data_IF_783894184620
#
_entry.id   IF_783894184620
#
_cell.length_a   1.000
_cell.length_b   1.000
_cell.length_c   1.000
_cell.angle_alpha   90.00
_cell.angle_beta   90.00
_cell.angle_gamma   90.00
#
_symmetry.space_group_name_H-M   'P 1'
#
loop_
_entity.id
_entity.type
_entity.pdbx_description
1 polymer ?
#
# COMPACT_ATOMS: atom_id res chain seq x y z
N UNK A 1 -3.64 -10.59 -12.26
CA UNK A 1 -5.00 -9.95 -11.55
C UNK A 1 -4.68 -8.39 -11.76
N UNK A 2 -5.49 -7.87 -12.55
CA UNK A 2 -5.17 -6.54 -12.69
C UNK A 2 -6.70 -5.44 -11.99
N UNK A 3 -6.41 -5.01 -10.83
CA UNK A 3 -7.58 -4.11 -10.52
C UNK A 3 -7.40 -2.52 -11.47
N UNK A 4 -9.02 -2.13 -11.62
CA UNK A 4 -8.96 -0.59 -12.07
C UNK A 4 -9.36 0.20 -11.27
N UNK A 5 -9.22 1.14 -11.19
CA UNK A 5 -9.71 2.29 -10.51
C UNK A 5 -10.33 3.58 -11.11
N UNK A 6 -10.53 5.09 -10.89
CA UNK A 6 -10.59 6.23 -11.55
C UNK A 6 -9.63 6.71 -12.21
N UNK A 7 -8.41 6.90 -10.84
CA UNK A 7 -7.24 7.56 -10.93
C UNK A 7 -5.64 6.83 -10.54
N UNK A 8 -6.25 5.22 -10.77
CA UNK A 8 -5.36 4.31 -10.87
C UNK A 8 -5.33 2.96 -11.24
N UNK A 9 -4.63 2.11 -12.30
CA UNK A 9 -4.41 1.01 -12.61
C UNK A 9 -3.21 0.30 -11.56
N UNK A 10 -3.87 -1.01 -10.86
CA UNK A 10 -2.73 -1.73 -10.36
C UNK A 10 -2.79 -3.12 -10.98
N UNK A 11 -1.53 -3.45 -11.86
CA UNK A 11 -0.95 -5.01 -11.79
C UNK A 11 -0.12 -5.63 -11.74
N UNK A 12 0.31 -6.63 -11.82
CA UNK A 12 1.27 -7.77 -11.61
C UNK A 12 2.85 -7.24 -11.68
N UNK A 13 3.08 -7.01 -10.80
CA UNK A 13 4.61 -6.29 -10.97
C UNK A 13 5.10 -7.01 -12.01
N UNK A 14 5.99 -6.37 -13.19
CA UNK A 14 7.17 -6.72 -13.57
C UNK A 14 8.19 -6.02 -14.18
N UNK A 15 9.44 -6.78 -14.06
CA UNK A 15 10.52 -6.45 -14.53
C UNK A 15 10.83 -5.77 -15.87
N UNK A 16 10.11 -6.46 -16.61
CA UNK A 16 10.14 -5.71 -18.14
C UNK A 16 9.61 -4.50 -18.57
N UNK A 17 8.17 -4.64 -17.92
CA UNK A 17 7.15 -3.19 -18.37
C UNK A 17 7.70 -2.26 -17.37
N UNK A 18 8.05 -2.28 -16.15
CA UNK A 18 7.66 -1.52 -14.59
C UNK A 18 9.24 -0.71 -14.81
N UNK A 19 10.37 -1.33 -14.64
CA UNK A 19 12.10 -1.15 -14.30
C UNK A 19 12.44 0.07 -14.75
N UNK A 20 12.08 0.91 -15.86
CA UNK A 20 12.48 1.91 -16.13
C UNK A 20 11.54 3.56 -15.88
N UNK A 21 10.29 3.10 -15.75
CA UNK A 21 9.39 3.93 -15.21
C UNK A 21 9.61 4.32 -13.52
N UNK A 22 10.01 3.25 -12.52
CA UNK A 22 10.12 2.79 -11.64
C UNK A 22 11.09 3.41 -10.89
N UNK A 23 12.33 3.09 -11.42
CA UNK A 23 13.89 3.52 -11.65
C UNK A 23 13.60 5.21 -11.75
N UNK A 24 12.76 5.90 -12.66
CA UNK A 24 12.76 7.66 -12.71
C UNK A 24 12.17 7.97 -11.61
N UNK A 25 11.13 7.09 -10.91
CA UNK A 25 10.31 7.74 -10.15
C UNK A 25 11.52 7.11 -8.46
N UNK A 26 11.96 6.65 -8.36
CA UNK A 26 12.83 6.39 -6.76
C UNK A 26 14.59 6.68 -7.25
N UNK A 27 14.90 6.81 -8.22
CA UNK A 27 16.34 7.22 -8.32
C UNK A 27 16.78 8.52 -7.39
N UNK A 28 17.61 8.27 -6.46
CA UNK A 28 17.75 9.30 -5.65
C UNK A 28 16.79 10.17 -4.68
N UNK A 29 16.36 8.67 -4.22
CA UNK A 29 15.37 9.19 -3.26
C UNK A 29 15.85 8.00 -2.17
N UNK A 30 16.73 7.63 -1.57
CA UNK A 30 16.95 6.47 -0.87
C UNK A 30 16.09 6.44 0.85
N UNK A 31 15.95 7.30 1.10
CA UNK A 31 14.89 8.01 2.20
C UNK A 31 13.70 6.46 1.93
N UNK A 32 13.27 6.48 0.67
CA UNK A 32 12.27 5.51 0.63
C UNK A 32 12.57 4.31 1.46
N UNK A 33 13.77 3.51 0.98
CA UNK A 33 13.88 2.22 1.62
C UNK A 33 13.97 1.98 2.86
N UNK A 34 14.24 3.12 3.74
CA UNK A 34 14.63 2.81 5.74
C UNK A 34 13.62 2.29 5.78
N UNK A 35 12.31 1.65 5.72
CA UNK A 35 11.42 1.03 6.82
C UNK A 35 11.11 -0.35 5.69
N UNK A 36 11.78 -0.36 4.30
CA UNK A 36 11.56 -1.73 3.89
C UNK A 36 12.80 -2.54 4.24
N UNK A 37 12.28 -3.96 3.70
CA UNK A 37 13.67 -5.12 3.84
C UNK A 37 14.69 -4.68 2.82
N UNK A 38 14.16 -4.42 1.75
CA UNK A 38 15.35 -3.99 0.58
C UNK A 38 16.02 -2.94 1.13
N UNK A 39 17.51 -2.68 0.46
CA UNK A 39 18.29 -1.54 0.46
C UNK A 39 17.81 -0.77 -0.95
N UNK A 40 18.15 0.71 -0.69
CA UNK A 40 18.29 1.25 -1.92
C UNK A 40 19.30 0.74 -3.04
N UNK A 41 18.77 0.95 -4.42
CA UNK A 41 19.08 0.27 -6.09
C UNK A 41 20.37 1.83 -5.89
N UNK A 42 21.52 1.27 -6.46
CA UNK A 42 22.78 1.88 -6.61
C UNK A 42 22.30 2.50 -8.50
N UNK A 43 21.73 1.23 -9.07
CA UNK A 43 21.00 1.47 -10.43
C UNK A 43 20.14 0.72 -11.23
N UNK A 44 19.73 1.20 -12.02
CA UNK A 44 18.55 0.68 -12.62
C UNK A 44 18.40 -0.74 -12.31
N UNK A 45 19.66 -1.39 -13.01
CA UNK A 45 19.83 -3.05 -13.42
C UNK A 45 19.75 -3.55 -11.65
N UNK A 46 20.39 -2.82 -10.36
CA UNK A 46 19.82 -3.35 -9.10
C UNK A 46 18.35 -3.54 -9.17
N UNK A 47 17.56 -2.71 -9.59
CA UNK A 47 16.11 -2.46 -9.31
C UNK A 47 15.47 -3.36 -9.85
N UNK A 48 15.80 -3.37 -11.52
CA UNK A 48 15.60 -4.70 -11.68
C UNK A 48 15.27 -6.05 -11.40
N UNK A 49 16.87 -6.22 -10.58
CA UNK A 49 17.07 -7.24 -10.03
C UNK A 49 15.82 -7.97 -9.06
N UNK A 50 15.76 -6.59 -8.16
CA UNK A 50 14.92 -6.68 -6.97
C UNK A 50 13.56 -6.56 -7.47
N UNK A 51 13.24 -6.35 -8.35
CA UNK A 51 11.90 -6.64 -8.83
C UNK A 51 11.73 -7.96 -9.29
N UNK A 52 12.39 -8.60 -10.30
CA UNK A 52 12.83 -10.41 -10.96
C UNK A 52 12.70 -10.44 -9.29
N UNK A 53 13.20 -10.38 -8.31
CA UNK A 53 12.99 -11.15 -7.02
C UNK A 53 11.85 -11.05 -6.63
N UNK A 54 11.14 -10.03 -6.69
CA UNK A 54 9.91 -9.85 -6.31
C UNK A 54 8.53 -11.02 -6.87
N UNK A 55 9.18 -10.72 -8.12
CA UNK A 55 8.00 -11.94 -9.34
C UNK A 55 8.39 -13.09 -8.87
N UNK A 56 9.32 -13.27 -8.32
CA UNK A 56 10.00 -15.01 -8.18
C UNK A 56 9.12 -15.31 -6.63
N UNK A 57 8.98 -14.42 -5.98
CA UNK A 57 8.53 -14.34 -4.33
C UNK A 57 7.48 -15.36 -4.11
N UNK A 58 7.65 -16.57 -3.57
CA UNK A 58 6.36 -17.36 -3.41
C UNK A 58 5.83 -16.99 -1.74
N UNK A 59 5.09 -16.32 -2.40
CA UNK A 59 3.94 -16.45 -0.58
C UNK A 59 4.18 -14.55 -0.53
N UNK A 60 3.77 -14.15 -1.44
CA UNK A 60 3.71 -12.94 -1.79
C UNK A 60 3.30 -12.31 -3.50
N UNK A 61 2.17 -11.66 -3.50
CA UNK A 61 1.91 -11.27 -5.11
C UNK A 61 1.88 -9.49 -4.65
N UNK A 62 2.83 -9.46 -5.44
CA UNK A 62 3.41 -7.71 -6.10
C UNK A 62 2.77 -7.15 -7.12
N UNK A 63 2.07 -5.99 -6.83
CA UNK A 63 1.72 -5.15 -7.91
C UNK A 63 2.08 -3.81 -8.25
N UNK A 64 2.50 -3.33 -9.07
CA UNK A 64 2.89 -2.18 -9.88
C UNK A 64 1.87 -0.92 -9.35
N UNK A 65 1.83 0.29 -9.29
CA UNK A 65 0.95 0.94 -8.87
C UNK A 65 1.20 2.22 -9.91
N UNK A 66 -0.19 1.93 -10.89
CA UNK A 66 0.23 3.26 -12.50
C UNK A 66 -0.86 4.01 -12.65
N UNK A 67 -0.52 5.18 -11.84
CA UNK A 67 -1.42 6.29 -11.95
C UNK A 67 -2.19 6.69 -13.58
N UNK A 68 -3.30 6.70 -13.45
CA UNK A 68 -3.91 7.26 -14.38
C UNK A 68 -3.63 8.27 -15.40
N UNK A 69 -2.88 9.40 -14.19
CA UNK A 69 -2.71 10.69 -15.17
C UNK A 69 -1.32 10.44 -16.00
N UNK A 70 -0.41 9.76 -15.28
CA UNK A 70 0.65 9.44 -16.07
C UNK A 70 1.25 8.00 -17.11
N UNK A 71 -0.03 7.19 -16.87
CA UNK A 71 0.11 6.27 -17.04
C UNK A 71 1.53 5.05 -16.99
N UNK A 72 2.33 5.63 -15.58
CA UNK A 72 3.53 4.96 -15.44
C UNK A 72 3.91 4.38 -14.41
N UNK A 73 4.46 3.43 -13.88
CA UNK A 73 4.48 2.72 -12.84
C UNK A 73 5.16 4.36 -11.62
N UNK A 74 5.19 4.53 -10.38
CA UNK A 74 5.14 5.26 -9.30
C UNK A 74 5.57 4.40 -8.34
N UNK A 75 5.14 2.72 -8.56
CA UNK A 75 5.37 2.48 -7.13
C UNK A 75 5.11 1.00 -6.46
N UNK A 76 4.77 0.12 -5.77
CA UNK A 76 4.06 -1.37 -6.12
C UNK A 76 4.24 -1.32 -4.28
N UNK A 77 2.57 -2.26 -4.41
CA UNK A 77 2.47 -2.38 -3.20
C UNK A 77 2.21 -3.93 -3.41
N UNK A 78 2.18 -5.42 -2.15
CA UNK A 78 1.97 -6.71 -1.95
C UNK A 78 1.08 -6.67 -1.03
N UNK A 79 0.26 -8.04 -1.47
CA UNK A 79 -0.34 -9.36 -0.71
C UNK A 79 0.59 -9.98 -0.17
N UNK A 80 0.70 -10.04 1.15
CA UNK A 80 1.97 -11.02 1.73
C UNK A 80 1.16 -11.73 2.82
N UNK A 81 2.03 -12.58 3.25
CA UNK A 81 1.40 -13.78 4.78
C UNK A 81 0.30 -14.10 4.51
N UNK A 82 -0.74 -14.23 3.01
CA UNK A 82 -1.80 -15.14 3.11
C UNK A 82 -1.76 -16.44 3.81
N UNK A 83 -2.58 -16.65 4.59
CA UNK A 83 -3.39 -17.80 5.42
C UNK A 83 -4.61 -17.66 4.93
N UNK A 84 -5.27 -18.73 4.16
CA UNK A 84 -6.34 -18.70 3.19
C UNK A 84 -7.26 -19.64 4.63
N UNK A 85 -6.45 -20.89 5.22
CA UNK A 85 -6.98 -21.55 6.37
C UNK A 85 -8.12 -20.55 7.46
N UNK A 86 -7.14 -19.40 7.72
CA UNK A 86 -7.73 -18.73 8.74
C UNK A 86 -8.47 -17.09 7.88
N UNK A 87 -8.57 -16.99 6.64
CA UNK A 87 -8.98 -15.64 6.10
C UNK A 87 -8.13 -14.68 6.49
N UNK A 88 -7.14 -14.62 6.40
CA UNK A 88 -6.04 -13.96 7.12
C UNK A 88 -5.24 -12.99 5.20
N UNK A 89 -4.27 -11.87 5.25
CA UNK A 89 -3.87 -11.50 4.92
C UNK A 89 -3.61 -10.02 5.02
N UNK A 90 -2.00 -9.60 4.61
CA UNK A 90 -1.35 -8.59 4.59
C UNK A 90 -1.23 -7.91 3.89
N UNK A 91 -1.26 -6.87 3.82
CA UNK A 91 -1.06 -5.51 2.71
C UNK A 91 0.62 -4.97 3.48
N UNK A 92 1.63 -4.85 2.66
CA UNK A 92 2.27 -4.87 2.63
C UNK A 92 3.84 -5.02 1.90
N UNK A 93 5.06 -4.43 1.92
CA UNK A 93 6.10 -4.01 1.50
C UNK A 93 5.87 -2.92 0.26
N UNK A 94 5.02 -1.90 0.36
CA UNK A 94 4.64 -0.90 -0.12
C UNK A 94 5.74 0.29 -0.41
N UNK A 95 6.12 0.48 -1.39
CA UNK A 95 6.71 1.50 -2.11
C UNK A 95 6.41 2.21 -2.57
N UNK A 96 6.12 3.80 -2.35
CA UNK A 96 5.71 5.14 -3.07
C UNK A 96 6.24 5.60 -3.39
N UNK A 97 6.91 6.33 -4.39
CA UNK A 97 7.81 7.28 -4.55
C UNK A 97 7.10 8.66 -4.51
N UNK A 98 7.77 9.59 -4.31
CA UNK A 98 7.19 10.96 -4.32
C UNK A 98 6.50 11.44 -4.89
N UNK A 99 6.32 11.01 -6.23
CA UNK A 99 5.13 11.86 -6.75
C UNK A 99 3.82 11.00 -6.57
N UNK A 100 4.03 10.00 -5.76
CA UNK A 100 2.62 8.86 -5.87
C UNK A 100 1.95 9.47 -4.06
N UNK A 101 3.43 9.71 -3.66
CA UNK A 101 2.60 9.89 -2.25
C UNK A 101 1.81 10.99 -1.39
N UNK A 102 0.77 10.69 -0.91
CA UNK A 102 0.09 11.62 -0.54
C UNK A 102 -1.54 12.19 -1.82
N UNK A 103 -1.44 10.91 -2.98
CA UNK A 103 -2.40 11.59 -3.81
C UNK A 103 -3.73 10.81 -3.56
N UNK A 104 -4.63 11.31 -4.63
CA UNK A 104 -5.67 10.25 -4.82
C UNK A 104 -5.60 9.14 -4.96
N UNK A 105 -4.72 8.68 -6.11
CA UNK A 105 -4.19 7.76 -6.96
C UNK A 105 -2.96 6.73 -6.13
N UNK A 106 -2.70 7.12 -4.98
CA UNK A 106 -2.10 6.32 -3.96
C UNK A 106 -3.06 6.06 -2.81
N UNK A 107 -4.62 6.69 -2.26
CA UNK A 107 -5.60 5.88 -1.14
C UNK A 107 -6.50 5.10 -2.10
N UNK A 108 -6.72 5.52 -3.35
CA UNK A 108 -6.90 4.72 -4.51
C UNK A 108 -6.57 3.17 -5.12
N UNK A 109 -5.38 3.50 -4.65
CA UNK A 109 -4.66 1.92 -4.71
C UNK A 109 -4.96 1.18 -3.49
N UNK A 110 -4.80 1.43 -2.42
CA UNK A 110 -5.11 0.78 -0.96
C UNK A 110 -6.42 0.59 -0.87
N UNK A 111 -7.34 1.59 -1.21
CA UNK A 111 -9.02 0.85 -1.08
C UNK A 111 -9.09 -0.33 -2.16
N UNK A 112 -8.40 -0.07 -3.41
CA UNK A 112 -8.56 -1.06 -4.61
C UNK A 112 -8.50 -2.70 -3.46
N UNK A 113 -7.12 -2.70 -3.09
CA UNK A 113 -6.37 -3.90 -2.70
C UNK A 113 -7.28 -3.95 -1.08
N UNK A 114 -7.64 -3.42 -0.33
CA UNK A 114 -8.58 -3.75 0.73
C UNK A 114 -10.03 -4.73 0.00
N UNK A 115 -10.84 -3.83 -1.19
CA UNK A 115 -11.44 -4.31 -1.86
C UNK A 115 -11.67 -5.89 -2.20
N UNK A 116 -10.41 -5.89 -2.63
CA UNK A 116 -10.11 -7.29 -3.49
C UNK A 116 -10.13 -8.30 -2.60
N UNK A 117 -8.76 -7.81 -1.29
CA UNK A 117 -9.25 -8.88 -0.17
C UNK A 117 -10.63 -9.68 -0.01
N UNK A 118 -11.60 -8.19 0.76
CA UNK A 118 -12.70 -8.76 1.35
C UNK A 118 -13.83 -8.98 0.41
N UNK A 119 -13.96 -8.23 -0.97
CA UNK A 119 -14.93 -8.50 -1.46
C UNK A 119 -14.64 -9.58 -2.61
N UNK A 120 -13.46 -9.89 -2.84
CA UNK A 120 -13.51 -11.43 -4.17
C UNK A 120 -12.69 -12.16 -3.33
N UNK A 121 -11.92 -11.87 -2.51
CA UNK A 121 -11.07 -13.24 -2.08
C UNK A 121 -12.20 -13.35 -0.74
N UNK A 122 -12.96 -12.59 -0.15
CA UNK A 122 -13.31 -13.17 0.96
C UNK A 122 -12.74 -13.72 2.38
N UNK A 123 -11.51 -12.46 2.83
CA UNK A 123 -10.36 -12.68 3.37
C UNK A 123 -11.53 -11.97 4.32
N UNK A 124 -11.40 -12.21 5.95
CA UNK A 124 -12.03 -12.23 7.08
C UNK A 124 -11.58 -10.81 8.10
N UNK A 125 -9.91 -10.69 7.49
CA UNK A 125 -8.67 -9.48 8.08
C UNK A 125 -7.66 -9.23 7.48
N UNK A 126 -7.81 -8.17 7.49
CA UNK A 126 -6.76 -7.51 6.46
C UNK A 126 -5.89 -6.73 7.33
N UNK A 127 -4.15 -7.05 7.45
CA UNK A 127 -3.72 -6.79 8.47
C UNK A 127 -2.25 -5.83 7.60
N UNK A 128 -2.00 -4.91 8.15
CA UNK A 128 -0.95 -3.47 8.08
C UNK A 128 0.20 -3.34 9.06
N UNK A 129 1.28 -4.00 8.63
CA UNK A 129 2.80 -3.86 9.83
C UNK A 129 3.87 -3.09 9.47
N UNK A 130 3.94 -2.35 10.84
CA UNK A 130 5.11 -1.65 10.17
C UNK A 130 6.57 -1.44 11.07
N UNK A 131 7.56 -1.10 11.02
CA UNK A 131 8.64 -0.37 11.96
C UNK A 131 7.42 -0.09 12.59
N UNK A 132 7.64 0.23 14.23
CA UNK A 132 6.99 0.57 15.41
C UNK A 132 7.41 2.52 15.45
N UNK A 133 8.58 2.75 14.73
CA UNK A 133 9.29 4.01 14.38
C UNK A 133 9.09 4.67 13.26
N UNK A 134 7.98 3.95 12.47
CA UNK A 134 7.94 4.51 11.11
C UNK A 134 6.44 5.47 11.05
N UNK A 135 6.09 5.94 12.12
CA UNK A 135 5.41 7.14 12.09
C UNK A 135 4.54 7.43 11.05
N UNK A 136 5.10 8.24 10.07
CA UNK A 136 4.24 8.12 8.69
C UNK A 136 3.63 6.81 8.01
N UNK A 137 4.10 5.76 8.44
CA UNK A 137 3.00 4.48 8.20
C UNK A 137 2.11 3.96 9.22
N UNK A 138 2.28 4.49 10.52
CA UNK A 138 1.30 4.48 11.37
C UNK A 138 0.09 4.96 11.27
N UNK A 139 0.14 6.25 10.91
CA UNK A 139 -0.49 7.53 10.42
C UNK A 139 -1.64 7.22 9.52
N UNK A 140 -0.52 5.88 8.46
CA UNK A 140 -1.09 6.22 6.74
C UNK A 140 -2.15 4.86 7.19
N UNK A 141 -2.25 3.67 8.02
CA UNK A 141 -2.76 2.41 8.51
C UNK A 141 -4.06 2.96 9.21
N UNK A 142 -3.69 4.03 9.87
CA UNK A 142 -4.50 4.73 10.77
C UNK A 142 -5.31 5.71 9.58
N UNK A 143 -5.33 6.47 9.26
CA UNK A 143 -6.21 7.50 8.03
C UNK A 143 -7.01 6.27 7.37
N UNK A 144 -6.19 5.16 6.88
CA UNK A 144 -6.82 4.25 5.96
C UNK A 144 -7.45 3.23 6.67
N UNK A 145 -7.92 3.31 7.77
CA UNK A 145 -9.30 2.82 8.75
C UNK A 145 -9.15 1.77 9.71
N UNK A 146 -7.60 1.42 9.16
CA UNK A 146 -7.03 0.22 10.10
C UNK A 146 -7.20 0.36 11.76
N UNK A 147 -7.53 -0.45 12.59
CA UNK A 147 -7.29 -0.16 13.94
C UNK A 147 -5.85 -1.07 14.67
N UNK A 148 -5.07 0.31 15.85
CA UNK A 148 -4.29 -0.40 16.27
C UNK A 148 -4.18 -1.56 17.03
N UNK A 149 -3.60 -2.67 16.74
CA UNK A 149 -4.16 -3.69 17.79
C UNK A 149 -2.45 -4.05 18.92
N UNK A 150 -1.40 -3.15 19.07
CA UNK A 150 -0.13 -3.56 19.77
C UNK A 150 1.07 -3.26 19.19
N UNK A 151 2.20 -3.65 19.96
CA UNK A 151 3.98 -3.51 19.23
C UNK A 151 4.19 -5.28 19.47
N UNK A 152 4.83 -6.00 19.08
CA UNK A 152 5.50 -6.68 19.29
C UNK A 152 7.18 -6.13 19.40
N UNK A 153 7.26 -6.12 20.33
CA UNK A 153 8.61 -5.99 20.62
C UNK A 153 9.72 -6.78 20.11
N UNK A 154 10.82 -6.43 19.67
CA UNK A 154 11.91 -6.98 19.26
C UNK A 154 11.56 -8.41 18.23
N UNK A 155 10.59 -8.17 17.45
CA UNK A 155 9.56 -8.95 16.34
C UNK A 155 10.66 -9.52 15.12
N UNK A 156 11.77 -8.59 14.84
CA UNK A 156 12.80 -8.85 14.03
C UNK A 156 14.13 -8.42 13.93
N UNK A 157 14.93 -8.92 13.35
CA UNK A 157 16.08 -7.83 13.06
C UNK A 157 15.85 -7.71 11.64
N UNK A 158 16.41 -6.45 11.13
CA UNK A 158 16.12 -5.71 9.77
C UNK A 158 17.01 -5.23 9.73
N UNK A 159 17.95 -5.54 8.08
CA UNK A 159 19.40 -4.85 8.28
C UNK A 159 20.51 -4.90 9.47
N UNK A 160 20.30 -5.64 10.13
CA UNK A 160 20.77 -5.84 11.49
C UNK A 160 20.63 -5.03 12.70
N UNK A 161 19.29 -4.37 12.53
CA UNK A 161 18.98 -4.04 13.95
C UNK A 161 17.58 -4.22 14.07
N UNK A 162 17.34 -4.08 15.23
CA UNK A 162 16.16 -5.08 15.87
C UNK A 162 15.16 -4.06 15.65
N UNK A 163 13.67 -4.85 15.63
CA UNK A 163 12.55 -4.13 14.79
C UNK A 163 11.76 -4.29 15.57
N UNK A 164 11.33 -3.52 16.61
CA UNK A 164 9.97 -3.62 16.81
C UNK A 164 8.69 -3.14 16.22
N UNK A 165 7.34 -4.16 15.57
CA UNK A 165 6.30 -3.70 14.66
C UNK A 165 5.18 -3.73 15.44
N UNK A 166 4.77 -2.67 14.91
CA UNK A 166 3.06 -1.88 15.29
C UNK A 166 2.53 -2.71 14.31
N UNK A 167 1.28 -3.75 14.81
CA UNK A 167 0.26 -3.95 14.14
C UNK A 167 -0.79 -3.49 14.00
N UNK A 168 -1.86 -3.92 12.73
CA UNK A 168 -3.13 -3.01 12.53
C UNK A 168 -3.84 -3.82 11.94
N UNK A 169 -4.94 -3.68 11.96
CA UNK A 169 -6.03 -4.91 11.13
C UNK A 169 -7.37 -4.11 10.55
N UNK A 170 -7.89 -4.53 10.00
CA UNK A 170 -9.32 -4.35 9.45
C UNK A 170 -9.60 -5.56 9.29
N UNK A 171 -11.45 -5.43 9.80
CA UNK A 171 -11.79 -6.86 9.62
C UNK A 171 -12.78 -6.87 8.90
N UNK A 172 -13.85 -7.60 8.60
CA UNK A 172 -15.04 -8.11 7.35
C UNK A 172 -16.01 -7.13 8.20
N UNK A 173 -16.21 -7.37 9.20
CA UNK A 173 -17.66 -6.68 10.03
C UNK A 173 -16.92 -5.16 9.53
N UNK A 174 -16.06 -4.53 9.56
CA UNK A 174 -15.28 -3.02 9.94
C UNK A 174 -15.51 -2.63 8.11
N UNK A 175 -15.83 -3.67 7.51
CA UNK A 175 -15.31 -3.34 5.59
C UNK A 175 -16.16 -2.30 5.34
N UNK A 176 -17.62 -2.85 5.68
CA UNK A 176 -18.72 -2.15 4.87
C UNK A 176 -18.77 -0.66 5.03
N UNK A 177 -18.49 -0.11 6.22
CA UNK A 177 -18.08 1.35 6.94
C UNK A 177 -17.16 1.93 6.40
N UNK A 178 -15.72 1.19 6.06
CA UNK A 178 -14.80 1.75 5.36
C UNK A 178 -14.67 2.17 4.19
N UNK A 179 -15.63 1.23 3.37
CA UNK A 179 -15.80 0.95 1.97
C UNK A 179 -16.54 2.16 1.41
N UNK A 180 -17.55 2.21 2.38
CA UNK A 180 -18.75 3.93 1.68
C UNK A 180 -17.47 5.00 2.13
N UNK A 181 -17.12 4.99 3.58
CA UNK A 181 -16.18 5.96 3.27
C UNK A 181 -14.85 5.94 2.29
N UNK A 182 -14.24 5.27 1.68
CA UNK A 182 -13.32 5.27 1.06
C UNK A 182 -14.06 5.89 -0.80
N UNK A 183 -15.46 5.33 -0.42
CA UNK A 183 -15.84 5.45 -2.12
C UNK A 183 -16.89 7.67 -1.89
N UNK A 184 -17.07 7.32 -0.63
CA UNK A 184 -17.77 9.13 -0.38
C UNK A 184 -16.00 9.60 -0.81
N UNK A 185 -14.96 9.19 0.06
CA UNK A 185 -13.76 10.33 0.05
C UNK A 185 -13.39 10.39 -1.84
N UNK A 186 -13.61 9.35 -2.80
CA UNK A 186 -12.90 9.11 -3.93
C UNK A 186 -14.02 9.92 -4.95
N UNK A 187 -15.23 9.99 -4.27
CA UNK A 187 -15.77 10.80 -4.94
C UNK A 187 -15.45 12.59 -5.50
N UNK A 188 -15.39 12.23 -7.34
CA UNK A 188 -14.81 14.11 -7.46
C UNK A 188 -15.06 14.85 -6.85
N UNK A 189 -16.74 15.18 -6.61
CA UNK A 189 -16.89 16.16 -5.85
C UNK A 189 -16.50 16.61 -4.57
N UNK A 190 -16.03 15.61 -4.30
CA UNK A 190 -15.23 15.48 -2.70
C UNK A 190 -13.67 17.01 -2.42
N UNK A 191 -13.32 16.68 -4.42
CA UNK A 191 -12.29 17.52 -4.60
C UNK A 191 -12.39 19.41 -5.09
N UNK A 192 -11.34 20.11 -4.68
CA UNK A 192 -11.94 21.27 -5.35
C UNK A 192 -10.91 21.42 -6.80
N UNK A 193 -10.84 22.55 -7.64
CA UNK A 193 -10.50 22.78 -9.10
C UNK A 193 -8.83 22.20 -9.14
N UNK A 194 -7.71 22.62 -8.15
CA UNK A 194 -6.56 22.31 -7.49
C UNK A 194 -6.27 20.83 -7.26
N UNK A 195 -7.37 20.17 -7.13
CA UNK A 195 -7.57 18.64 -6.34
C UNK A 195 -6.85 18.62 -5.32
N UNK A 196 -7.66 19.41 -4.41
CA UNK A 196 -7.64 19.35 -2.65
C UNK A 196 -8.83 18.86 -2.07
N UNK A 197 -8.66 18.05 -1.23
CA UNK A 197 -10.08 17.22 -0.64
C UNK A 197 -10.66 18.21 0.37
N UNK A 198 -11.70 17.89 -0.12
CA UNK A 198 -12.55 19.17 0.65
C UNK A 198 -12.77 18.62 2.15
N UNK A 199 -12.87 17.26 2.16
CA UNK A 199 -13.20 16.61 3.81
C UNK A 199 -12.11 15.54 3.63
N UNK A 200 -11.43 14.95 4.75
CA UNK A 200 -10.69 14.26 5.13
C UNK A 200 -11.47 12.89 5.16
N UNK A 201 -10.64 11.23 4.64
CA UNK A 201 -11.44 10.31 4.69
C UNK A 201 -11.61 9.83 6.17
N UNK A 202 -10.78 10.51 6.82
CA UNK A 202 -10.94 9.90 8.54
C UNK A 202 -12.04 10.80 9.19
N UNK A 203 -12.85 12.16 8.41
CA UNK A 203 -13.94 12.66 8.92
C UNK A 203 -15.47 12.62 8.16
N UNK A 204 -15.29 12.29 7.12
CA UNK A 204 -16.32 10.73 6.15
C UNK A 204 -16.59 9.79 7.07
N UNK A 205 -15.43 9.23 7.09
CA UNK A 205 -15.66 7.89 7.80
C UNK A 205 -16.30 8.09 9.66
N UNK A 206 -15.66 9.01 10.22
CA UNK A 206 -16.28 9.20 11.79
C UNK A 206 -17.94 9.92 11.53
N UNK A 207 -18.55 10.42 10.15
CA UNK A 207 -19.83 11.15 10.00
C UNK A 207 -20.53 9.65 9.73
N UNK A 208 -20.50 8.85 9.35
CA UNK A 208 -20.89 7.45 9.39
C UNK A 208 -21.15 6.47 9.92
N UNK A 209 -20.19 6.44 11.22
CA UNK A 209 -20.18 5.50 12.28
C UNK A 209 -21.38 5.94 13.48
#
# INVERSE_FOLDING_TARGET
MTLRGRTVTLEPLSAESHTADLWKAVRGHDELWTWLFDSPCGTEADLRRTIEEKQAARGAVFLAIVPAETGRAAGWASYMRMEPAHGVVEVGSILFSPSLQRTTAATEAMYLMASHAFDHLGYRRYEWKCNAQNLPSRRAAERLGFTFEGIFRQHMVIKGKSRDSAWFSMLDSEWAARKRAFEAWLEPTNFDGEGRQRQGLGQIAAAQD
#
